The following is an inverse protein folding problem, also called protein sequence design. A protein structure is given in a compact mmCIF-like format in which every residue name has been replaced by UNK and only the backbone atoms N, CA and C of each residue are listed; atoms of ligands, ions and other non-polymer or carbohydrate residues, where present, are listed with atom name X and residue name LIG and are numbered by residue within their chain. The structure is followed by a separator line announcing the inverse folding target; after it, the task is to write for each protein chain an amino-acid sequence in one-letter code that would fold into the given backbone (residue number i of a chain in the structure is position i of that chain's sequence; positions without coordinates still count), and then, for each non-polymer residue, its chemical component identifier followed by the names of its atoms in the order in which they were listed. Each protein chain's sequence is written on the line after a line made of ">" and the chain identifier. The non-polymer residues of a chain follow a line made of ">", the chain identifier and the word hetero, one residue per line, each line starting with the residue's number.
data_IF_804330924924
#
_entry.id   IF_804330924924
#
_cell.length_a   1.000
_cell.length_b   1.000
_cell.length_c   1.000
_cell.angle_alpha   90.00
_cell.angle_beta   90.00
_cell.angle_gamma   90.00
#
_symmetry.space_group_name_H-M   'P 1'
#
loop_
_entity.id
_entity.type
_entity.pdbx_description
1 polymer ?
#
# COMPACT_ATOMS: atom_id res chain seq x y z
N UNK A 1 20.07 -4.52 -10.39
CA UNK A 1 18.81 -4.20 -10.46
C UNK A 1 17.77 -5.37 -9.04
N UNK A 2 18.24 -6.38 -8.81
CA UNK A 2 17.85 -7.50 -8.10
C UNK A 2 17.71 -7.27 -6.67
N UNK A 3 19.33 -6.13 -6.32
CA UNK A 3 19.12 -5.66 -4.98
C UNK A 3 18.33 -4.22 -4.76
N UNK A 4 18.50 -3.55 -5.57
CA UNK A 4 17.12 -2.12 -5.23
C UNK A 4 16.03 -2.55 -5.34
N UNK A 5 15.75 -3.69 -6.01
CA UNK A 5 14.15 -4.25 -6.14
C UNK A 5 13.80 -4.61 -4.87
N UNK A 6 14.56 -5.47 -4.03
CA UNK A 6 14.46 -5.47 -2.53
C UNK A 6 14.68 -4.71 -1.58
N UNK A 7 15.28 -3.63 -1.38
CA UNK A 7 15.45 -2.81 -1.19
C UNK A 7 13.95 -2.16 -1.28
N UNK A 8 13.42 -1.40 -2.37
CA UNK A 8 12.41 -0.66 -2.64
C UNK A 8 11.14 -1.59 -1.99
N UNK A 9 11.33 -2.70 -2.58
CA UNK A 9 10.05 -3.70 -2.02
C UNK A 9 10.23 -4.16 -0.41
N UNK A 10 11.07 -3.89 -0.03
CA UNK A 10 11.23 -4.26 1.32
C UNK A 10 10.39 -2.47 2.09
N UNK A 11 10.98 -1.75 1.94
CA UNK A 11 10.46 -0.39 2.34
C UNK A 11 8.92 -0.33 2.16
N UNK A 12 8.89 -0.65 1.07
CA UNK A 12 7.35 -0.43 0.84
C UNK A 12 6.46 -1.55 1.52
N UNK A 13 7.03 -2.90 1.26
CA UNK A 13 6.04 -3.85 3.04
C UNK A 13 6.49 -2.92 4.51
N UNK A 14 7.09 -2.46 4.98
CA UNK A 14 7.64 -2.00 6.14
C UNK A 14 6.53 -1.16 6.44
N UNK A 15 6.55 -0.05 5.30
CA UNK A 15 5.76 0.99 5.62
C UNK A 15 3.89 0.81 5.76
N UNK A 16 3.94 -0.10 4.61
CA UNK A 16 2.76 -0.25 4.71
C UNK A 16 2.03 -1.42 5.65
N UNK A 17 2.92 -2.05 5.77
CA UNK A 17 2.19 -3.30 7.05
C UNK A 17 2.34 -1.79 8.55
N UNK A 18 3.01 -1.36 8.80
CA UNK A 18 2.99 -0.09 9.70
C UNK A 18 1.60 0.56 9.91
N UNK A 19 1.42 1.22 8.69
CA UNK A 19 0.09 1.80 8.32
C UNK A 19 -0.90 0.87 8.54
N UNK A 20 -0.91 -0.47 8.15
CA UNK A 20 -2.26 -1.57 8.19
C UNK A 20 -2.24 -1.94 9.50
N UNK A 21 -1.41 -2.31 10.46
CA UNK A 21 -1.51 -3.08 12.07
C UNK A 21 -2.68 -2.10 12.66
N UNK A 22 -2.37 -0.50 12.54
CA UNK A 22 -3.30 -0.03 13.47
C UNK A 22 -4.66 -0.48 12.97
N UNK A 23 -5.19 -0.43 12.04
CA UNK A 23 -6.47 -0.96 10.88
C UNK A 23 -6.95 -2.12 11.39
N UNK A 24 -6.25 -3.18 11.50
CA UNK A 24 -6.29 -4.51 11.83
C UNK A 24 -7.14 -4.60 13.35
N UNK A 25 -6.26 -4.17 14.42
CA UNK A 25 -6.45 -4.21 15.55
C UNK A 25 -7.80 -3.09 16.34
N UNK A 26 -7.92 -2.35 15.49
CA UNK A 26 -9.14 -1.35 15.75
C UNK A 26 -8.53 -0.22 17.03
N UNK A 27 -6.95 -0.16 16.81
CA UNK A 27 -6.23 1.15 17.08
C UNK A 27 -7.08 2.42 17.53
N UNK A 28 -7.17 3.06 18.53
CA UNK A 28 -8.10 4.29 18.69
C UNK A 28 -7.70 5.57 17.59
N UNK A 29 -6.53 5.99 17.63
CA UNK A 29 -5.99 6.15 16.34
C UNK A 29 -6.54 6.31 15.51
N UNK A 30 -6.53 4.95 14.72
CA UNK A 30 -7.01 4.66 13.24
C UNK A 30 -8.77 5.14 13.27
N UNK A 31 -9.08 4.92 14.18
CA UNK A 31 -11.04 4.98 14.55
C UNK A 31 -10.81 6.34 14.36
N UNK A 32 -9.97 7.11 14.94
CA UNK A 32 -9.90 8.46 15.19
C UNK A 32 -9.97 9.37 13.28
N UNK A 33 -8.92 8.79 13.13
CA UNK A 33 -9.04 9.15 11.41
C UNK A 33 -9.73 8.33 10.69
N UNK A 34 -10.44 7.38 10.60
CA UNK A 34 -11.69 7.04 9.49
C UNK A 34 -13.02 7.97 10.18
N UNK A 35 -12.74 8.22 11.33
CA UNK A 35 -14.38 8.75 11.90
C UNK A 35 -14.36 10.41 11.12
N UNK A 36 -12.78 10.96 11.33
CA UNK A 36 -12.36 12.50 10.91
C UNK A 36 -12.76 12.32 9.21
N UNK A 37 -12.23 11.23 8.46
CA UNK A 37 -12.87 10.98 6.65
C UNK A 37 -14.36 10.66 6.74
N UNK A 38 -14.76 10.72 7.91
CA UNK A 38 -16.39 10.50 7.26
C UNK A 38 -16.54 8.71 7.07
N UNK A 39 -15.67 8.05 7.43
CA UNK A 39 -15.90 6.65 6.97
C UNK A 39 -16.40 6.03 8.19
N UNK A 40 -17.55 4.89 7.86
CA UNK A 40 -17.72 4.10 8.72
C UNK A 40 -16.44 2.91 9.10
N UNK A 41 -16.43 2.95 10.57
CA UNK A 41 -15.65 2.10 11.39
C UNK A 41 -15.59 0.46 11.39
N UNK A 42 -16.12 0.29 10.86
CA UNK A 42 -15.90 -1.36 10.37
C UNK A 42 -15.13 -1.53 8.97
N UNK A 43 -14.67 -0.75 8.25
CA UNK A 43 -14.16 -1.02 7.02
C UNK A 43 -12.69 -1.05 7.22
N UNK A 44 -12.28 -0.31 8.77
CA UNK A 44 -10.67 -0.46 8.86
C UNK A 44 -10.66 -1.80 9.11
N UNK A 45 -10.85 -2.79 9.54
CA UNK A 45 -9.86 -3.95 9.61
C UNK A 45 -10.02 -4.82 8.35
N UNK A 46 -11.42 -4.16 7.46
CA UNK A 46 -11.17 -4.87 6.03
C UNK A 46 -10.18 -4.27 5.39
N UNK A 47 -9.74 -3.00 5.47
CA UNK A 47 -8.60 -2.28 4.12
C UNK A 47 -7.57 -2.49 5.25
N UNK A 48 -7.08 -3.00 6.44
CA UNK A 48 -6.06 -3.32 7.19
C UNK A 48 -5.99 -4.84 6.54
N UNK A 49 -6.54 -5.68 6.74
CA UNK A 49 -6.54 -7.07 6.36
C UNK A 49 -5.95 -7.34 4.67
N UNK A 50 -6.59 -6.61 3.72
CA UNK A 50 -6.79 -6.35 2.20
C UNK A 50 -5.42 -5.75 1.92
N UNK A 51 -4.50 -4.87 2.87
CA UNK A 51 -3.69 -4.87 2.82
C UNK A 51 -2.08 -5.23 2.80
N UNK A 52 -2.42 -5.81 4.41
CA UNK A 52 -1.51 -7.21 4.73
C UNK A 52 -1.32 -8.18 3.62
N UNK A 53 -2.53 -8.47 3.44
CA UNK A 53 -2.42 -9.58 1.70
C UNK A 53 -2.19 -9.39 0.61
N UNK A 54 -2.29 -7.88 0.46
CA UNK A 54 -1.60 -6.82 -0.98
C UNK A 54 0.12 -7.09 -1.02
N UNK A 55 0.47 -6.79 0.43
CA UNK A 55 2.11 -6.72 0.62
C UNK A 55 2.73 -8.32 0.68
N UNK A 56 1.86 -9.06 1.47
CA UNK A 56 2.56 -10.69 1.51
C UNK A 56 2.60 -11.29 -0.22
N UNK A 57 1.13 -10.65 -0.76
CA UNK A 57 1.35 -11.42 -2.43
C UNK A 57 2.42 -10.74 -3.04
N UNK A 58 3.06 -9.59 -2.96
CA UNK A 58 3.96 -8.44 -3.44
C UNK A 58 5.42 -9.77 -3.26
N UNK A 59 5.67 -10.02 -1.64
CA UNK A 59 6.93 -10.25 -1.10
C UNK A 59 6.88 -12.00 -1.76
N UNK A 60 6.08 -12.64 -1.49
CA UNK A 60 6.06 -14.07 -2.21
C UNK A 60 6.32 -14.21 -3.42
N UNK A 61 7.44 -15.04 -4.15
CA UNK A 61 7.66 -15.13 -5.38
C UNK A 61 6.78 -16.11 -6.04
N UNK A 62 6.54 -15.97 -7.33
CA UNK A 62 5.80 -16.99 -8.11
C UNK A 62 4.16 -16.42 -8.82
N UNK A 63 3.80 -15.53 -7.88
CA UNK A 63 2.28 -15.22 -8.31
C UNK A 63 2.15 -13.98 -9.29
N UNK A 64 2.93 -13.89 -10.49
CA UNK A 64 2.77 -12.93 -11.33
C UNK A 64 0.87 -12.26 -11.65
N UNK A 65 0.06 -13.14 -11.92
CA UNK A 65 -0.95 -12.45 -11.89
C UNK A 65 -1.71 -11.66 -10.72
N UNK A 66 -1.62 -12.73 -9.12
CA UNK A 66 -2.26 -12.01 -8.10
C UNK A 66 -1.12 -11.05 -7.76
N UNK A 67 0.27 -10.88 -8.05
CA UNK A 67 0.90 -9.35 -7.96
C UNK A 67 0.44 -8.44 -8.73
N UNK A 68 0.04 -8.55 -9.96
CA UNK A 68 -0.69 -7.32 -10.30
C UNK A 68 -1.96 -6.72 -10.14
N UNK A 69 -2.59 -7.81 -9.23
CA UNK A 69 -3.53 -7.21 -8.65
C UNK A 69 -3.70 -7.17 -7.72
N UNK A 70 -2.53 -7.11 -6.67
CA UNK A 70 -2.12 -6.59 -5.34
C UNK A 70 -1.46 -5.10 -5.43
N UNK A 71 -0.51 -5.06 -6.62
CA UNK A 71 -0.28 -3.60 -6.85
C UNK A 71 -1.46 -2.92 -7.18
N UNK A 72 -2.57 -3.26 -7.86
CA UNK A 72 -3.53 -2.58 -8.30
C UNK A 72 -4.27 -1.84 -7.01
N UNK A 73 -4.99 -3.00 -6.48
CA UNK A 73 -5.39 -2.88 -5.09
C UNK A 73 -4.34 -1.37 -3.95
N UNK A 74 -3.61 -2.00 -3.74
CA UNK A 74 -2.51 -0.70 -2.81
C UNK A 74 -2.50 0.26 -3.45
N UNK A 75 -2.36 0.70 -4.86
CA UNK A 75 -3.08 1.86 -5.22
C UNK A 75 -3.85 2.68 -5.34
N UNK A 76 -5.02 1.86 -5.15
CA UNK A 76 -6.50 2.35 -5.00
C UNK A 76 -6.37 2.39 -3.91
N UNK A 77 -6.16 1.98 -2.88
CA UNK A 77 -6.09 2.06 -1.29
C UNK A 77 -5.01 2.82 -1.33
N UNK A 78 -4.00 3.66 -1.47
CA UNK A 78 -3.44 4.84 -0.88
C UNK A 78 -3.92 6.10 -2.07
N UNK A 79 -3.99 5.76 -3.09
CA UNK A 79 -4.97 7.02 -3.61
C UNK A 79 -6.23 7.67 -3.59
N UNK A 80 -7.12 6.15 -2.89
CA UNK A 80 -7.94 6.81 -1.98
C UNK A 80 -7.97 7.70 -0.43
N UNK A 81 -6.88 7.18 0.50
CA UNK A 81 -6.45 7.87 1.23
C UNK A 81 -6.02 9.06 0.69
N UNK A 82 -5.34 9.44 0.02
CA UNK A 82 -5.05 10.56 -0.46
C UNK A 82 -6.33 11.53 -0.66
N UNK A 83 -6.80 11.20 -1.63
CA UNK A 83 -8.20 11.94 -1.82
C UNK A 83 -9.17 12.27 -1.08
N UNK A 84 -9.06 11.34 0.35
CA UNK A 84 -10.16 11.50 1.05
C UNK A 84 -9.64 12.63 2.19
N UNK A 85 -7.73 12.83 2.50
CA UNK A 85 -7.97 13.94 3.61
C UNK A 85 -7.77 15.10 2.70
N UNK A 86 -7.50 15.03 1.18
CA UNK A 86 -7.60 16.25 0.39
C UNK A 86 -8.81 16.59 0.15
N UNK A 87 -9.87 15.69 0.67
CA UNK A 87 -11.48 16.23 0.34
C UNK A 87 -11.74 16.93 1.74
N UNK A 88 -11.22 16.42 2.70
CA UNK A 88 -11.80 17.44 4.20
C UNK A 88 -10.78 18.46 4.53
N UNK A 89 -9.74 19.10 3.30
CA UNK A 89 -9.16 20.14 3.74
C UNK A 89 -7.86 19.99 4.24
N UNK A 90 -7.46 18.49 4.70
CA UNK A 90 -6.35 18.32 5.64
C UNK A 90 -4.74 19.19 4.89
N UNK A 91 -3.96 19.23 6.02
CA UNK A 91 -2.75 19.54 5.59
C UNK A 91 -1.85 18.61 4.99
N UNK A 92 -0.73 18.99 4.58
CA UNK A 92 0.31 17.89 3.50
C UNK A 92 0.84 17.02 4.51
N UNK A 93 0.90 17.42 5.90
CA UNK A 93 1.50 16.09 6.96
C UNK A 93 0.34 15.29 6.79
N UNK A 94 -0.85 14.81 6.26
CA UNK A 94 -1.77 14.32 6.89
C UNK A 94 -1.67 13.23 5.35
N UNK A 95 -2.00 13.84 3.55
CA UNK A 95 -1.50 13.23 2.45
C UNK A 95 -0.57 12.83 2.48
N UNK A 96 0.83 13.42 2.75
CA UNK A 96 1.86 13.06 2.06
C UNK A 96 2.32 11.57 2.29
N UNK A 97 2.33 11.34 3.74
CA UNK A 97 2.29 10.02 3.90
C UNK A 97 1.76 8.62 2.79
N UNK A 98 0.75 9.30 2.12
CA UNK A 98 0.00 8.11 0.79
C UNK A 98 0.78 8.16 -0.11
N UNK A 99 1.17 9.53 -0.66
CA UNK A 99 1.97 10.14 -2.21
C UNK A 99 3.42 9.10 -1.67
N UNK A 100 4.07 9.01 -0.73
CA UNK A 100 5.28 8.25 -0.58
C UNK A 100 5.06 6.66 -0.47
N UNK A 101 4.29 6.10 0.04
CA UNK A 101 3.95 5.15 -0.06
C UNK A 101 3.53 4.86 -1.76
N UNK A 102 2.70 5.44 -2.66
CA UNK A 102 2.61 5.58 -3.79
C UNK A 102 3.63 5.22 -4.64
N UNK A 103 4.94 5.92 -4.07
CA UNK A 103 6.37 6.28 -4.96
C UNK A 103 6.78 4.79 -4.40
N UNK A 104 7.00 4.39 -3.73
CA UNK A 104 7.32 3.29 -3.03
C UNK A 104 6.55 2.06 -3.79
N UNK A 105 5.61 2.33 -3.90
CA UNK A 105 4.52 0.65 -4.49
C UNK A 105 4.89 1.02 -5.76
N UNK A 106 4.78 2.37 -6.69
CA UNK A 106 5.33 2.17 -8.00
C UNK A 106 6.81 1.85 -8.38
N UNK A 107 7.83 2.69 -7.56
CA UNK A 107 9.09 1.95 -7.87
C UNK A 107 9.02 0.44 -7.51
N UNK A 108 8.27 -0.29 -6.57
CA UNK A 108 8.49 -2.03 -6.20
C UNK A 108 7.93 -2.26 -7.35
N UNK A 109 7.20 -1.84 -8.48
CA UNK A 109 6.15 -2.43 -9.43
C UNK A 109 7.24 -2.42 -10.88
N UNK A 110 7.68 -1.25 -10.77
CA UNK A 110 8.80 -0.84 -12.30
C UNK A 110 9.89 -1.96 -11.79
N UNK A 111 10.13 -2.31 -10.82
CA UNK A 111 11.70 -2.85 -10.52
C UNK A 111 11.42 -4.45 -10.28
N UNK A 112 9.98 -4.30 -10.46
CA UNK A 112 9.54 -6.12 -10.55
C UNK A 112 9.60 -6.76 -11.50
N UNK A 113 8.74 -5.47 -12.64
CA UNK A 113 9.05 -5.72 -13.99
C UNK A 113 10.21 -6.01 -14.61
N UNK A 114 11.29 -5.10 -14.55
CA UNK A 114 12.05 -4.73 -15.38
C UNK A 114 13.34 -5.85 -14.61
N UNK A 115 12.63 -6.75 -13.05
CA UNK A 115 13.95 -8.06 -12.92
C UNK A 115 13.79 -9.09 -13.31
N UNK A 116 11.99 -8.98 -13.36
CA UNK A 116 11.37 -10.67 -13.14
C UNK A 116 10.48 -11.18 -14.66
N UNK A 117 9.84 -9.86 -15.37
CA UNK A 117 8.84 -10.10 -16.45
C UNK A 117 10.00 -9.84 -17.59
N UNK A 118 10.53 -9.05 -17.38
CA UNK A 118 11.41 -8.55 -19.22
C UNK A 118 12.31 -9.85 -19.29
N UNK A 119 12.71 -10.57 -18.26
CA UNK A 119 13.78 -11.33 -18.29
C UNK A 119 13.60 -13.09 -18.95
N UNK A 120 12.07 -13.17 -18.71
CA UNK A 120 11.31 -14.07 -20.05
C UNK A 120 11.96 -14.60 -21.10
N UNK A 121 12.58 -14.77 -22.27
CA UNK A 121 12.70 -14.70 -23.54
C UNK A 121 11.12 -15.24 -23.87
N UNK A 122 10.37 -14.81 -25.00
CA UNK A 122 9.74 -15.10 -25.50
C UNK A 122 10.01 -16.24 -26.61
#
# INVERSE_FOLDING_TARGET
>A
MRIAYWIVTGLMAAFLVISAVPDVIYHPGAIEIFQHLGYPVYLLPFIGVAKILGVLTVLIPGFTRLKEWAYAGLVFDLVGAFYSHLSVGDPASLWMPSVFALVLVAGSYFLYHAVFVKSVPA
#
